data_IF_170695846138
#
_entry.id   IF_170695846138
#
_cell.length_a   1.000
_cell.length_b   1.000
_cell.length_c   1.000
_cell.angle_alpha   90.00
_cell.angle_beta   90.00
_cell.angle_gamma   90.00
#
_symmetry.space_group_name_H-M   'P 1'
#
loop_
_entity.id
_entity.type
_entity.pdbx_description
1 polymer ?
#
# COMPACT_ATOMS: atom_id res chain seq x y z
N UNK A 1 27.02 -63.09 49.82
CA UNK A 1 26.92 -62.26 48.66
C UNK A 1 25.71 -61.30 48.95
N UNK A 2 25.25 -60.09 48.74
CA UNK A 2 24.38 -59.15 49.52
C UNK A 2 23.74 -58.44 48.25
N UNK A 3 23.26 -59.37 47.88
CA UNK A 3 21.79 -58.51 46.79
C UNK A 3 21.29 -57.49 47.03
N UNK A 4 21.89 -56.13 46.37
CA UNK A 4 21.30 -55.04 46.73
C UNK A 4 20.07 -54.88 45.33
N UNK A 5 18.65 -54.85 45.81
CA UNK A 5 17.32 -55.09 45.06
C UNK A 5 16.41 -53.85 44.92
N UNK A 6 17.31 -52.68 44.61
CA UNK A 6 16.63 -51.61 44.59
C UNK A 6 16.91 -50.13 43.75
N UNK A 7 17.64 -50.95 42.92
CA UNK A 7 18.55 -50.30 41.92
C UNK A 7 17.28 -49.80 40.74
N UNK A 8 17.44 -50.88 39.92
CA UNK A 8 16.62 -50.54 38.83
C UNK A 8 15.48 -50.18 38.55
N UNK A 9 14.85 -49.91 39.12
CA UNK A 9 13.07 -49.55 39.34
C UNK A 9 13.14 -48.12 38.86
N UNK A 10 13.92 -47.20 40.01
CA UNK A 10 14.63 -45.79 39.82
C UNK A 10 15.24 -45.18 38.36
N UNK A 11 16.44 -46.39 38.10
CA UNK A 11 16.83 -46.04 36.65
C UNK A 11 15.86 -45.92 35.65
N UNK A 12 14.73 -46.80 35.32
CA UNK A 12 13.90 -46.78 34.51
C UNK A 12 13.27 -45.57 34.40
N UNK A 13 12.75 -45.24 35.77
CA UNK A 13 11.74 -44.04 35.84
C UNK A 13 12.44 -43.13 35.48
N UNK A 14 13.83 -43.02 35.87
CA UNK A 14 14.63 -41.80 35.56
C UNK A 14 14.72 -41.72 33.96
N UNK A 15 15.00 -42.72 33.45
CA UNK A 15 15.15 -43.10 32.07
C UNK A 15 14.01 -42.55 31.43
N UNK A 16 12.81 -42.47 31.28
CA UNK A 16 11.35 -42.54 30.77
C UNK A 16 11.19 -41.05 31.02
N UNK A 17 11.49 -40.55 32.26
CA UNK A 17 11.73 -39.12 32.40
C UNK A 17 12.70 -38.54 31.74
N UNK A 18 13.38 -38.75 31.45
CA UNK A 18 14.78 -37.66 30.46
C UNK A 18 14.15 -38.36 28.94
N UNK A 19 13.07 -39.45 28.81
CA UNK A 19 12.48 -39.14 27.35
C UNK A 19 11.74 -38.69 26.97
N UNK A 20 10.81 -38.56 28.28
CA UNK A 20 9.34 -37.88 28.06
C UNK A 20 9.39 -36.54 28.09
N UNK A 21 10.25 -35.63 28.92
CA UNK A 21 11.07 -34.25 28.73
C UNK A 21 11.36 -33.94 27.06
N UNK A 22 12.36 -35.44 26.51
CA UNK A 22 12.84 -34.61 25.30
C UNK A 22 11.57 -34.83 24.22
N UNK A 23 10.77 -35.74 24.19
CA UNK A 23 9.83 -35.68 23.24
C UNK A 23 9.06 -34.72 23.42
N UNK A 24 8.84 -34.34 24.47
CA UNK A 24 7.83 -33.07 25.07
C UNK A 24 8.59 -31.90 24.17
N UNK A 25 10.00 -31.29 24.33
CA UNK A 25 11.14 -30.84 23.70
C UNK A 25 10.47 -30.38 22.39
N UNK A 26 10.53 -31.69 21.39
CA UNK A 26 10.89 -31.75 20.50
C UNK A 26 9.33 -31.48 19.72
N UNK A 27 8.27 -31.76 20.09
CA UNK A 27 7.01 -31.52 19.66
C UNK A 27 7.02 -29.97 19.48
N UNK A 28 7.42 -28.91 21.14
CA UNK A 28 7.13 -27.76 21.26
C UNK A 28 8.05 -26.87 20.19
N UNK A 29 9.35 -27.55 19.62
CA UNK A 29 10.07 -27.22 18.32
C UNK A 29 8.82 -26.85 16.92
N UNK A 30 8.32 -28.47 16.90
CA UNK A 30 7.65 -27.79 15.24
C UNK A 30 6.69 -26.41 14.81
N UNK A 31 5.78 -26.46 16.03
CA UNK A 31 4.86 -24.99 15.60
C UNK A 31 5.81 -23.86 15.98
N UNK A 32 6.82 -23.87 16.18
CA UNK A 32 7.90 -22.81 16.22
C UNK A 32 8.61 -22.72 14.71
N UNK A 33 9.25 -23.93 14.08
CA UNK A 33 9.66 -24.39 13.17
C UNK A 33 8.45 -23.93 12.22
N UNK A 34 7.19 -24.08 11.98
CA UNK A 34 6.31 -23.91 11.02
C UNK A 34 5.91 -22.34 10.88
N UNK A 35 5.96 -21.57 12.44
CA UNK A 35 5.77 -20.64 12.36
C UNK A 35 6.62 -19.24 11.24
N UNK A 36 7.69 -19.66 11.71
CA UNK A 36 9.10 -18.95 11.05
C UNK A 36 9.44 -19.41 9.24
N UNK A 37 9.09 -20.21 8.80
CA UNK A 37 8.92 -21.01 7.73
C UNK A 37 7.74 -20.32 6.86
N UNK A 38 5.98 -20.26 7.47
CA UNK A 38 5.54 -19.83 7.27
C UNK A 38 5.39 -18.02 6.74
N UNK A 39 6.40 -17.34 7.59
CA UNK A 39 7.06 -15.95 7.63
C UNK A 39 7.72 -16.01 6.64
N UNK A 40 8.95 -16.67 6.61
CA UNK A 40 9.89 -17.00 5.11
C UNK A 40 9.14 -16.79 3.91
N UNK A 41 8.21 -17.99 3.84
CA UNK A 41 7.36 -17.96 2.81
C UNK A 41 6.63 -16.84 2.01
N UNK A 42 5.99 -15.97 2.87
CA UNK A 42 5.19 -14.77 3.22
C UNK A 42 6.32 -13.86 2.62
N UNK A 43 7.69 -14.21 3.27
CA UNK A 43 8.63 -12.40 2.92
C UNK A 43 9.08 -12.59 1.61
N UNK A 44 9.46 -14.02 1.21
CA UNK A 44 9.97 -14.19 -0.06
C UNK A 44 8.95 -13.97 -1.40
N UNK A 45 7.35 -14.22 -1.12
CA UNK A 45 6.37 -14.20 -2.38
C UNK A 45 5.95 -12.75 -2.10
N UNK A 46 6.38 -11.57 -1.11
CA UNK A 46 5.83 -10.28 -1.03
C UNK A 46 7.12 -9.71 -1.89
N UNK A 47 8.36 -9.92 -2.05
CA UNK A 47 9.56 -9.49 -2.27
C UNK A 47 9.39 -10.03 -3.79
N UNK A 48 9.30 -11.31 -4.33
CA UNK A 48 9.25 -11.47 -5.72
C UNK A 48 8.03 -10.93 -6.15
N UNK A 49 6.76 -10.40 -5.52
CA UNK A 49 5.52 -9.70 -6.14
C UNK A 49 6.68 -7.87 -5.88
N UNK A 50 7.15 -7.47 -5.32
CA UNK A 50 7.41 -6.14 -5.36
C UNK A 50 8.49 -5.85 -6.34
N UNK A 51 9.41 -6.94 -6.82
CA UNK A 51 10.47 -7.19 -7.42
C UNK A 51 9.57 -6.85 -9.06
N UNK A 52 8.53 -8.16 -9.24
CA UNK A 52 7.95 -8.27 -10.65
C UNK A 52 6.93 -6.42 -10.63
N UNK A 53 6.62 -6.07 -10.11
CA UNK A 53 5.89 -4.43 -9.75
C UNK A 53 6.40 -3.74 -9.95
N UNK A 54 7.90 -3.26 -9.15
CA UNK A 54 9.12 -2.77 -9.87
C UNK A 54 9.11 -2.89 -11.19
N UNK A 55 9.59 -3.50 -11.59
CA UNK A 55 9.96 -3.70 -13.18
C UNK A 55 9.12 -3.17 -14.17
N UNK A 56 7.88 -3.54 -13.78
CA UNK A 56 6.84 -3.18 -14.73
C UNK A 56 6.56 -1.43 -14.83
N UNK A 57 6.26 -1.00 -13.46
CA UNK A 57 6.23 0.13 -13.19
C UNK A 57 7.24 1.00 -13.97
N UNK A 58 8.38 0.94 -13.73
CA UNK A 58 9.45 1.50 -14.29
C UNK A 58 9.35 1.13 -15.91
N UNK A 59 9.01 0.52 -16.62
CA UNK A 59 9.33 0.49 -17.91
C UNK A 59 8.26 0.77 -18.57
N UNK A 60 6.82 1.03 -17.93
CA UNK A 60 5.88 1.83 -18.20
C UNK A 60 6.20 3.28 -18.21
N UNK A 61 6.96 4.10 -16.83
CA UNK A 61 7.38 5.29 -16.52
C UNK A 61 7.94 5.66 -17.65
N UNK A 62 9.36 4.99 -17.93
CA UNK A 62 10.33 5.09 -19.10
C UNK A 62 9.57 5.67 -20.38
N UNK A 63 8.93 4.17 -21.09
CA UNK A 63 8.12 4.67 -22.38
C UNK A 63 7.10 5.69 -22.30
N UNK A 64 6.48 5.83 -21.27
CA UNK A 64 5.17 6.65 -21.77
C UNK A 64 5.33 7.81 -20.63
N UNK A 65 6.18 8.42 -20.26
CA UNK A 65 6.73 9.87 -19.64
C UNK A 65 7.94 10.17 -19.75
N UNK A 66 9.01 9.64 -19.87
CA UNK A 66 10.32 9.81 -20.03
C UNK A 66 10.59 9.79 -21.92
N UNK A 67 10.27 9.22 -22.47
CA UNK A 67 10.57 8.66 -24.08
C UNK A 67 9.52 9.72 -24.77
N UNK A 68 8.12 9.75 -24.80
CA UNK A 68 7.53 10.72 -24.98
C UNK A 68 7.39 12.07 -25.14
N UNK A 69 7.88 12.68 -25.79
CA UNK A 69 7.17 14.15 -25.84
C UNK A 69 5.38 14.80 -25.03
N UNK A 70 4.81 13.88 -25.13
CA UNK A 70 3.46 14.22 -24.95
C UNK A 70 3.32 13.17 -24.00
N UNK A 71 3.44 12.94 -22.20
CA UNK A 71 3.40 11.69 -21.55
C UNK A 71 1.46 11.74 -21.66
N UNK A 72 1.55 10.25 -21.87
CA UNK A 72 0.25 9.48 -21.86
C UNK A 72 -0.52 8.79 -20.34
N UNK A 73 0.60 9.07 -19.19
CA UNK A 73 0.18 8.70 -18.34
C UNK A 73 -0.67 9.32 -17.49
N UNK A 74 -1.87 8.47 -17.12
CA UNK A 74 -2.99 8.97 -16.08
C UNK A 74 -2.46 9.90 -14.67
N UNK A 75 -1.29 9.27 -14.42
CA UNK A 75 -0.61 9.20 -12.97
C UNK A 75 0.32 10.02 -12.97
N UNK A 76 0.95 10.70 -14.53
CA UNK A 76 2.00 11.59 -14.39
C UNK A 76 0.94 12.96 -14.13
N UNK A 77 -0.68 12.76 -14.75
CA UNK A 77 -0.97 14.17 -14.49
C UNK A 77 -1.56 14.65 -13.39
N UNK A 78 -2.12 13.17 -12.91
CA UNK A 78 -2.92 13.54 -10.98
C UNK A 78 -1.39 13.55 -10.31
N UNK A 79 -0.36 13.46 -10.13
CA UNK A 79 0.60 14.34 -9.55
C UNK A 79 0.60 15.76 -9.74
N UNK A 80 0.17 16.63 -10.44
CA UNK A 80 0.05 17.71 -10.54
C UNK A 80 -0.94 18.15 -9.66
N UNK A 81 -1.91 17.66 -9.42
CA UNK A 81 -2.71 18.19 -8.28
C UNK A 81 -4.26 19.01 -9.00
N UNK A 82 -4.25 19.09 -10.44
CA UNK A 82 -5.16 20.50 -11.30
C UNK A 82 -5.59 19.49 -11.86
N UNK A 83 -6.89 18.99 -11.25
CA UNK A 83 -8.14 18.86 -11.84
C UNK A 83 -8.75 20.12 -11.57
N UNK A 84 -7.86 21.34 -12.56
CA UNK A 84 -9.18 22.60 -12.93
C UNK A 84 -10.11 23.03 -13.14
N UNK A 85 -11.06 23.24 -12.24
CA UNK A 85 -12.71 23.46 -12.63
C UNK A 85 -13.09 23.79 -14.14
N UNK A 86 -13.92 23.15 -14.98
CA UNK A 86 -14.36 23.48 -16.10
C UNK A 86 -12.94 23.07 -17.32
N UNK A 87 -11.90 22.42 -16.82
CA UNK A 87 -11.28 21.49 -17.79
C UNK A 87 -11.76 20.12 -17.92
N UNK A 88 -12.69 19.95 -18.97
CA UNK A 88 -13.54 18.27 -19.52
C UNK A 88 -12.29 17.09 -19.62
N UNK A 89 -12.05 16.55 -18.39
CA UNK A 89 -10.88 16.04 -18.00
C UNK A 89 -10.31 14.86 -19.52
N UNK A 90 -9.47 15.06 -20.19
CA UNK A 90 -8.85 15.29 -21.15
C UNK A 90 -9.89 14.08 -22.49
N UNK A 91 -11.10 15.03 -22.88
CA UNK A 91 -11.67 14.31 -23.83
C UNK A 91 -10.87 14.12 -24.91
N UNK A 92 -10.09 13.18 -24.79
CA UNK A 92 -9.69 12.76 -25.75
C UNK A 92 -10.87 11.69 -26.69
N UNK A 93 -11.42 12.26 -27.26
CA UNK A 93 -12.46 12.02 -28.40
C UNK A 93 -12.78 10.36 -28.38
N UNK A 94 -11.81 9.21 -28.06
CA UNK A 94 -11.83 8.13 -27.81
C UNK A 94 -11.92 7.94 -27.07
N UNK A 95 -12.83 7.86 -25.12
CA UNK A 95 -12.75 7.68 -24.45
C UNK A 95 -14.38 7.17 -23.75
N UNK A 96 -15.24 6.02 -24.34
CA UNK A 96 -16.19 5.88 -23.89
C UNK A 96 -17.28 6.80 -23.18
N UNK A 97 -17.78 7.36 -23.31
CA UNK A 97 -18.56 8.11 -22.67
C UNK A 97 -19.71 7.26 -21.36
N UNK A 98 -19.33 7.01 -19.88
CA UNK A 98 -20.08 6.40 -19.29
C UNK A 98 -19.39 6.16 -17.63
N UNK A 99 -17.75 6.15 -17.71
CA UNK A 99 -17.21 6.01 -16.86
C UNK A 99 -16.82 7.72 -15.79
N UNK A 100 -17.50 7.95 -14.75
CA UNK A 100 -17.50 9.07 -13.92
C UNK A 100 -15.88 9.27 -13.48
N UNK A 101 -15.20 10.27 -13.94
CA UNK A 101 -13.74 10.61 -13.74
C UNK A 101 -13.92 11.01 -12.20
N UNK A 102 -13.50 11.14 -10.91
CA UNK A 102 -13.70 11.34 -9.68
C UNK A 102 -13.25 12.95 -10.18
N UNK A 103 -14.49 13.89 -10.17
CA UNK A 103 -14.15 15.59 -9.87
C UNK A 103 -13.25 15.58 -8.53
N UNK A 104 -12.74 15.73 -8.27
CA UNK A 104 -11.96 16.40 -6.95
C UNK A 104 -12.79 17.85 -6.65
N UNK A 105 -13.69 18.37 -5.75
CA UNK A 105 -14.02 19.17 -5.77
C UNK A 105 -13.37 20.36 -5.35
N UNK A 106 -13.15 21.24 -6.18
CA UNK A 106 -12.25 22.06 -6.38
C UNK A 106 -12.16 22.83 -4.88
N UNK A 107 -10.63 22.70 -4.74
CA UNK A 107 -10.06 23.24 -3.88
C UNK A 107 -10.48 24.87 -4.05
N UNK A 108 -10.90 25.64 -3.65
CA UNK A 108 -11.74 27.24 -4.28
C UNK A 108 -9.99 27.67 -5.18
N UNK A 109 -10.06 27.88 -6.88
CA UNK A 109 -9.91 28.73 -7.50
C UNK A 109 -8.43 29.31 -6.86
N UNK A 110 -8.33 29.51 -5.74
CA UNK A 110 -7.15 30.57 -5.13
C UNK A 110 -6.09 29.15 -4.54
N UNK A 111 -6.18 27.95 -5.01
CA UNK A 111 -5.23 27.23 -4.34
C UNK A 111 -4.03 27.78 -5.00
N UNK A 112 -3.12 27.91 -4.16
CA UNK A 112 -1.44 28.42 -4.61
C UNK A 112 -0.72 26.94 -5.96
N UNK A 113 -0.35 27.59 -7.00
CA UNK A 113 0.20 26.77 -7.88
C UNK A 113 1.31 26.81 -6.83
N UNK A 114 2.01 25.81 -5.84
CA UNK A 114 2.64 25.69 -4.43
C UNK A 114 4.00 25.66 -5.63
N UNK A 115 5.22 26.21 -5.18
CA UNK A 115 6.40 26.28 -5.84
C UNK A 115 7.19 25.21 -6.57
N UNK A 116 7.47 24.61 -7.34
CA UNK A 116 7.58 23.37 -7.93
C UNK A 116 8.95 22.93 -7.58
N UNK A 117 9.44 23.49 -6.14
CA UNK A 117 10.53 23.16 -5.69
C UNK A 117 9.72 21.99 -4.66
N UNK A 118 8.83 21.92 -4.46
CA UNK A 118 7.98 20.68 -3.48
C UNK A 118 7.70 19.44 -3.58
N UNK A 119 7.31 18.53 -3.15
CA UNK A 119 7.04 17.02 -3.53
C UNK A 119 5.61 17.00 -4.10
N UNK A 120 5.36 16.43 -5.25
CA UNK A 120 4.16 15.91 -5.92
C UNK A 120 3.16 15.79 -5.06
N UNK A 121 1.16 16.01 -5.66
CA UNK A 121 0.72 15.17 -5.04
C UNK A 121 0.78 13.55 -5.03
N UNK A 122 0.83 12.73 -3.94
CA UNK A 122 0.66 11.34 -3.95
C UNK A 122 -0.41 10.39 -4.73
N UNK A 123 0.13 9.58 -5.64
CA UNK A 123 -0.52 9.17 -6.37
C UNK A 123 -1.44 7.90 -6.14
N UNK A 124 -2.39 7.01 -6.18
CA UNK A 124 -2.45 5.24 -5.86
C UNK A 124 -2.48 4.42 -7.38
N UNK A 125 -1.76 4.21 -8.02
CA UNK A 125 -1.61 3.68 -9.37
C UNK A 125 -2.24 2.03 -8.71
N UNK A 126 -3.13 1.96 -8.60
CA UNK A 126 -3.90 0.42 -8.60
C UNK A 126 -5.42 0.34 -9.58
N UNK A 127 -5.02 -0.58 -10.44
CA UNK A 127 -6.14 -1.27 -11.47
C UNK A 127 -7.27 -1.95 -11.01
N UNK A 128 -6.57 -2.52 -10.13
CA UNK A 128 -7.94 -3.37 -9.60
C UNK A 128 -8.78 -2.85 -8.74
N UNK A 129 -8.34 -1.66 -7.94
CA UNK A 129 -9.21 -0.72 -7.20
C UNK A 129 -9.85 0.22 -8.17
N UNK A 130 -9.11 0.90 -9.06
CA UNK A 130 -9.75 1.91 -10.37
C UNK A 130 -11.29 0.87 -10.41
N UNK A 131 -10.62 -0.05 -10.74
CA UNK A 131 -11.79 -1.13 -11.52
C UNK A 131 -13.29 -1.22 -10.72
N UNK A 132 -12.90 -1.29 -9.51
CA UNK A 132 -13.81 -1.49 -8.66
C UNK A 132 -14.93 0.34 -8.44
N UNK A 133 -14.70 1.35 -8.92
CA UNK A 133 -15.45 2.29 -9.30
C UNK A 133 -14.50 3.17 -7.85
N UNK A 134 -13.36 2.21 -7.28
CA UNK A 134 -13.03 3.47 -6.06
C UNK A 134 -12.14 4.22 -6.84
N UNK A 135 -12.38 6.06 -6.97
CA UNK A 135 -11.47 6.90 -7.87
C UNK A 135 -10.59 7.33 -6.41
N UNK A 136 -10.96 7.49 -5.60
CA UNK A 136 -9.53 7.45 -4.50
C UNK A 136 -9.61 6.87 -3.26
N UNK A 137 -8.25 7.19 -2.52
CA UNK A 137 -8.32 6.36 -1.10
C UNK A 137 -9.47 7.00 -0.21
N UNK A 138 -9.70 6.34 0.83
CA UNK A 138 -11.21 6.66 1.59
C UNK A 138 -12.53 6.86 1.21
N UNK A 139 -13.09 5.78 -0.22
CA UNK A 139 -13.99 6.10 -0.48
C UNK A 139 -15.17 5.45 -0.05
N UNK A 140 -15.39 5.66 2.10
CA UNK A 140 -16.94 5.68 2.36
C UNK A 140 -17.73 6.97 1.76
N UNK A 141 -18.99 6.63 1.05
CA UNK A 141 -19.66 7.71 0.56
C UNK A 141 -19.89 8.58 1.88
N UNK A 142 -19.42 10.08 1.08
CA UNK A 142 -19.65 11.56 1.84
C UNK A 142 -18.85 12.33 2.26
N UNK A 143 -17.89 12.85 0.95
CA UNK A 143 -17.12 14.19 0.95
C UNK A 143 -17.82 15.46 1.95
N UNK A 144 -18.35 15.02 3.11
CA UNK A 144 -18.50 16.35 3.82
C UNK A 144 -17.88 16.46 4.22
N UNK A 145 -16.92 17.69 3.61
CA UNK A 145 -16.29 18.76 4.66
C UNK A 145 -14.54 19.24 3.59
N UNK A 146 -14.84 18.69 2.62
CA UNK A 146 -13.65 19.29 1.48
C UNK A 146 -11.84 18.49 2.28
N UNK A 147 -11.90 17.58 2.72
CA UNK A 147 -10.43 16.69 3.06
C UNK A 147 -10.07 15.97 1.75
N UNK A 148 -9.24 16.43 1.20
CA UNK A 148 -8.23 15.86 0.14
C UNK A 148 -8.23 14.27 -0.06
N UNK A 149 -8.45 13.78 -0.68
CA UNK A 149 -8.60 12.61 -0.96
C UNK A 149 -7.14 12.03 -2.28
N UNK A 150 -6.32 11.17 -2.04
CA UNK A 150 -5.48 10.74 -2.59
C UNK A 150 -5.87 10.25 -4.22
N UNK A 151 -5.91 10.88 -5.14
CA UNK A 151 -6.27 10.30 -6.22
C UNK A 151 -5.65 8.22 -6.83
N UNK A 152 -6.85 7.57 -6.87
CA UNK A 152 -6.27 6.78 -7.50
C UNK A 152 -6.71 6.76 -9.06
N UNK A 153 -5.72 5.49 -9.78
CA UNK A 153 -5.67 5.88 -10.89
C UNK A 153 -4.98 4.37 -11.70
N UNK A 154 -5.41 4.22 -13.03
CA UNK A 154 -5.03 3.33 -13.65
C UNK A 154 -3.80 3.39 -14.76
N UNK A 155 -3.17 2.28 -15.37
CA UNK A 155 -1.94 2.50 -16.65
C UNK A 155 -2.94 2.90 -17.71
N UNK A 156 -2.23 3.30 -18.61
CA UNK A 156 -2.63 4.26 -19.85
C UNK A 156 -2.92 2.34 -20.49
N UNK A 157 -2.04 1.17 -20.41
CA UNK A 157 -2.10 0.34 -20.80
C UNK A 157 -3.36 -0.75 -20.74
N UNK A 158 -3.47 -0.48 -19.47
CA UNK A 158 -4.75 -1.18 -18.92
C UNK A 158 -6.26 -0.07 -19.77
N UNK A 159 -6.22 1.01 -19.53
CA UNK A 159 -7.58 1.80 -20.22
C UNK A 159 -7.52 1.63 -21.93
N UNK A 160 -6.27 1.72 -22.05
CA UNK A 160 -6.42 1.22 -23.59
C UNK A 160 -7.26 0.19 -24.25
N UNK A 161 -7.73 -0.74 -23.71
CA UNK A 161 -8.28 -2.32 -23.42
C UNK A 161 -9.79 -1.64 -23.87
N UNK A 162 -10.20 -2.65 -25.21
CA UNK A 162 -11.42 -2.35 -26.00
C UNK A 162 -12.95 -2.24 -25.11
N UNK A 163 -12.34 -3.38 -23.75
CA UNK A 163 -14.44 -3.73 -23.12
C UNK A 163 -13.71 -3.23 -21.68
N UNK A 164 -14.14 -3.20 -20.59
CA UNK A 164 -14.07 -3.48 -19.28
C UNK A 164 -13.95 -4.57 -19.07
N UNK A 165 -14.40 -5.79 -19.15
CA UNK A 165 -13.45 -6.98 -19.38
C UNK A 165 -12.51 -7.29 -19.31
N UNK A 166 -12.16 -6.82 -20.20
CA UNK A 166 -10.52 -6.87 -21.04
C UNK A 166 -9.37 -5.79 -19.70
N UNK A 167 -10.25 -5.20 -19.20
CA UNK A 167 -9.62 -4.17 -18.71
C UNK A 167 -9.23 -4.90 -17.31
N UNK A 168 -10.75 -5.40 -16.98
CA UNK A 168 -10.15 -6.08 -15.51
C UNK A 168 -9.46 -7.28 -15.68
N UNK A 169 -9.52 -8.06 -16.73
CA UNK A 169 -8.78 -8.95 -16.53
C UNK A 169 -7.19 -8.68 -16.31
N UNK A 170 -6.96 -7.82 -17.60
CA UNK A 170 -5.15 -7.72 -17.82
C UNK A 170 -5.21 -6.53 -16.60
N UNK A 171 -5.73 -5.73 -15.64
CA UNK A 171 -5.52 -5.50 -14.51
C UNK A 171 -5.27 -6.64 -13.44
N UNK A 172 -5.75 -7.29 -13.48
CA UNK A 172 -5.76 -8.46 -12.53
C UNK A 172 -4.83 -9.64 -12.83
N UNK A 173 -4.16 -10.08 -14.15
CA UNK A 173 -2.78 -9.86 -14.49
C UNK A 173 -1.54 -9.30 -13.89
N UNK A 174 -1.79 -8.03 -14.51
CA UNK A 174 -0.12 -7.16 -14.05
C UNK A 174 -0.19 -6.78 -12.85
N UNK A 175 -1.31 -7.09 -11.79
CA UNK A 175 -1.43 -6.78 -10.35
C UNK A 175 -1.16 -7.67 -9.55
N UNK A 176 -0.88 -8.79 -9.99
CA UNK A 176 -1.22 -10.10 -9.12
C UNK A 176 -0.14 -10.76 -9.35
N UNK A 177 0.36 -12.10 -8.30
CA UNK A 177 1.35 -13.06 -8.45
C UNK A 177 0.91 -13.72 -9.34
N UNK A 178 1.37 -14.55 -10.06
CA UNK A 178 0.89 -15.13 -11.45
C UNK A 178 1.22 -16.89 -11.13
N UNK A 179 1.34 -17.05 -9.30
CA UNK A 179 1.86 -18.95 -9.33
C UNK A 179 0.69 -19.61 -8.98
N UNK A 180 -0.22 -19.19 -8.87
CA UNK A 180 -1.66 -19.52 -9.17
C UNK A 180 -2.58 -20.51 -10.24
N UNK A 181 -1.80 -20.92 -11.22
CA UNK A 181 -1.78 -21.50 -12.77
C UNK A 181 -2.44 -22.52 -12.39
N UNK A 182 -4.22 -22.95 -12.43
CA UNK A 182 -4.80 -24.23 -12.82
C UNK A 182 -4.82 -24.91 -13.84
N UNK A 183 -4.29 -25.94 -14.13
CA UNK A 183 -4.28 -27.13 -14.85
C UNK A 183 -5.82 -28.05 -15.08
N UNK A 184 -6.27 -28.08 -16.08
CA UNK A 184 -7.72 -29.24 -16.53
C UNK A 184 -6.41 -30.30 -16.48
N UNK A 185 -6.80 -31.83 -16.51
CA UNK A 185 -6.36 -32.66 -16.45
C UNK A 185 -5.49 -32.89 -17.93
N UNK A 186 -6.00 -32.41 -18.62
CA UNK A 186 -5.36 -32.58 -20.31
C UNK A 186 -4.34 -31.57 -19.82
N UNK A 187 -3.55 -30.91 -18.71
CA UNK A 187 -2.85 -30.42 -18.69
C UNK A 187 -2.61 -28.93 -19.62
N UNK A 188 -4.25 -28.10 -19.44
CA UNK A 188 -4.11 -27.29 -20.47
C UNK A 188 -4.29 -26.03 -19.26
N UNK A 189 -3.93 -24.98 -19.54
CA UNK A 189 -4.28 -23.95 -18.39
C UNK A 189 -5.43 -23.22 -18.87
N UNK A 190 -6.75 -23.84 -17.00
CA UNK A 190 -7.87 -23.18 -17.42
C UNK A 190 -7.81 -21.51 -17.75
N UNK A 191 -8.62 -21.38 -18.76
CA UNK A 191 -8.48 -19.96 -18.80
C UNK A 191 -10.19 -18.87 -17.53
N UNK A 192 -9.41 -18.50 -17.20
CA UNK A 192 -10.31 -17.83 -16.16
C UNK A 192 -10.54 -17.11 -15.06
N UNK A 193 -10.68 -15.68 -14.99
CA UNK A 193 -10.95 -14.86 -12.97
C UNK A 193 -10.62 -16.17 -12.27
N UNK A 194 -11.85 -16.94 -12.13
CA UNK A 194 -12.33 -17.67 -10.76
C UNK A 194 -11.02 -18.39 -10.21
N UNK A 195 -9.64 -18.30 -11.14
CA UNK A 195 -9.07 -19.79 -11.40
C UNK A 195 -7.60 -19.46 -10.71
N UNK A 196 -7.36 -18.28 -10.15
CA UNK A 196 -6.24 -17.75 -9.18
C UNK A 196 -6.35 -17.61 -7.89
N UNK A 197 -5.61 -18.41 -7.00
CA UNK A 197 -5.77 -18.02 -5.74
C UNK A 197 -5.11 -16.95 -5.78
N UNK A 198 -5.55 -15.58 -6.17
CA UNK A 198 -4.91 -14.48 -5.74
C UNK A 198 -4.44 -13.75 -4.26
N UNK A 199 -3.64 -14.71 -3.73
CA UNK A 199 -3.13 -14.65 -2.36
C UNK A 199 -2.17 -13.37 -2.38
N UNK A 200 -1.74 -12.85 -2.88
CA UNK A 200 -0.74 -11.98 -3.28
C UNK A 200 -1.07 -10.81 -4.45
N UNK A 201 -1.28 -9.31 -4.37
CA UNK A 201 -1.36 -8.47 -5.30
C UNK A 201 -0.88 -7.26 -4.58
N UNK A 202 -1.26 -6.06 -5.75
CA UNK A 202 -0.41 -5.21 -5.14
C UNK A 202 -1.35 -4.06 -5.78
N UNK A 203 -0.53 -2.55 -5.36
CA UNK A 203 -0.27 -1.28 -6.10
C UNK A 203 1.13 -0.41 -5.63
N UNK A 204 1.04 0.34 -6.51
CA UNK A 204 2.24 1.79 -6.42
C UNK A 204 1.32 2.80 -5.84
N UNK A 205 2.26 3.29 -4.88
CA UNK A 205 2.15 4.98 -4.24
C UNK A 205 3.24 5.59 -5.09
N UNK A 206 2.95 6.79 -5.78
CA UNK A 206 3.84 7.22 -6.82
C UNK A 206 3.76 8.82 -6.34
N UNK A 207 5.24 9.42 -5.88
CA UNK A 207 4.91 10.80 -5.73
C UNK A 207 6.44 11.46 -6.38
N UNK A 208 6.57 12.47 -7.38
CA UNK A 208 7.57 12.84 -7.48
C UNK A 208 8.33 13.84 -5.89
N UNK A 209 10.13 13.61 -5.78
CA UNK A 209 10.20 14.29 -5.04
C UNK A 209 10.27 15.80 -4.67
N UNK A 210 10.26 16.43 -6.14
CA UNK A 210 10.80 17.82 -6.63
C UNK A 210 9.50 17.98 -8.39
N UNK A 211 8.20 19.08 -7.79
CA UNK A 211 7.40 18.64 -8.74
C UNK A 211 7.85 19.42 -9.88
N UNK A 212 8.72 20.18 -10.10
CA UNK A 212 9.67 20.57 -11.48
C UNK A 212 10.60 19.75 -12.10
N UNK A 213 10.79 18.61 -11.45
CA UNK A 213 11.03 17.36 -12.12
C UNK A 213 9.93 16.34 -12.07
N UNK A 214 9.26 16.39 -13.62
CA UNK A 214 8.44 15.41 -13.86
C UNK A 214 8.87 14.22 -14.47
N UNK A 215 9.61 13.78 -14.30
CA UNK A 215 10.92 12.67 -14.99
C UNK A 215 11.07 11.87 -14.09
N UNK A 216 11.15 12.33 -12.94
CA UNK A 216 11.66 12.04 -11.37
C UNK A 216 10.54 11.84 -10.22
N UNK A 217 10.52 10.33 -10.14
CA UNK A 217 9.33 9.71 -9.21
C UNK A 217 9.72 8.77 -8.16
N UNK A 218 9.55 8.87 -6.71
CA UNK A 218 9.63 7.97 -5.90
C UNK A 218 8.66 6.54 -6.13
N UNK A 219 8.62 5.59 -5.51
CA UNK A 219 7.58 4.65 -5.93
C UNK A 219 7.66 3.85 -4.87
N UNK A 220 6.61 3.36 -4.52
CA UNK A 220 5.93 2.58 -3.26
C UNK A 220 5.64 1.04 -3.57
N UNK A 221 6.09 -0.08 -3.50
CA UNK A 221 5.02 -0.62 -4.00
C UNK A 221 4.75 -1.30 -2.95
N UNK A 222 3.40 -1.30 -2.62
CA UNK A 222 1.96 -2.05 -1.50
C UNK A 222 1.91 -3.60 -1.97
N UNK A 223 2.33 -4.73 -1.02
CA UNK A 223 1.30 -5.89 -1.25
C UNK A 223 0.66 -5.87 -0.58
N UNK A 224 -0.61 -6.67 -0.81
CA UNK A 224 -1.95 -7.71 -0.23
C UNK A 224 -1.57 -8.61 0.10
N UNK A 225 -2.26 -8.92 1.16
CA UNK A 225 -2.64 -10.82 1.17
C UNK A 225 -3.62 -10.96 0.91
N UNK A 226 -4.39 -11.82 0.53
CA UNK A 226 -6.17 -11.47 0.03
C UNK A 226 -7.00 -11.00 -0.40
N UNK A 227 -6.25 -9.66 -0.73
CA UNK A 227 -7.07 -8.50 -1.12
C UNK A 227 -8.07 -9.13 -2.68
N UNK A 228 -9.37 -9.02 -2.68
CA UNK A 228 -10.30 -9.45 -3.37
C UNK A 228 -10.27 -8.60 -4.84
N UNK A 229 -10.20 -9.32 -5.65
CA UNK A 229 -10.35 -8.71 -7.01
C UNK A 229 -11.75 -8.27 -7.02
N UNK A 230 -12.36 -6.94 -7.78
CA UNK A 230 -13.11 -6.28 -8.43
C UNK A 230 -14.46 -6.03 -7.02
N UNK A 231 -13.09 -6.43 -5.73
CA UNK A 231 -13.98 -5.59 -4.57
C UNK A 231 -13.75 -4.60 -3.07
N UNK A 232 -14.18 -4.44 -2.74
CA UNK A 232 -13.58 -3.01 -2.22
C UNK A 232 -14.54 -3.58 -0.64
N UNK A 233 -14.61 -4.55 0.11
CA UNK A 233 -14.98 -4.12 1.67
C UNK A 233 -15.04 -2.64 2.16
N UNK A 234 -16.61 -2.64 3.04
CA UNK A 234 -16.83 -1.42 3.76
C UNK A 234 -15.50 -1.31 4.21
N UNK A 235 -14.83 -0.11 4.28
CA UNK A 235 -13.63 0.29 5.72
C UNK A 235 -12.23 -0.27 5.07
N UNK A 236 -12.35 -0.87 3.95
CA UNK A 236 -11.11 -1.56 3.58
C UNK A 236 -10.13 -0.47 3.13
N UNK A 237 -10.51 0.49 3.27
CA UNK A 237 -9.27 1.97 3.02
C UNK A 237 -10.20 3.04 3.88
N UNK A 238 -9.39 3.31 4.77
CA UNK A 238 -10.42 3.84 5.89
C UNK A 238 -9.27 5.19 7.05
N UNK A 239 -10.09 6.64 6.37
CA UNK A 239 -8.67 7.77 6.61
C UNK A 239 -8.88 8.15 8.28
N UNK A 240 -8.37 8.13 8.64
CA UNK A 240 -8.60 9.41 10.24
C UNK A 240 -7.17 10.18 9.95
N UNK A 241 -8.43 11.89 10.85
CA UNK A 241 -7.59 12.64 10.98
C UNK A 241 -6.96 12.74 12.49
N UNK A 242 -5.74 13.09 12.40
CA UNK A 242 -5.18 12.85 13.89
C UNK A 242 -3.86 13.75 13.40
N UNK A 243 -3.07 14.27 14.82
CA UNK A 243 -1.98 14.92 15.10
C UNK A 243 -0.68 14.38 14.70
N UNK A 244 -0.03 14.63 14.20
CA UNK A 244 1.60 13.97 13.54
C UNK A 244 2.67 14.76 14.18
N UNK A 245 3.68 14.46 14.93
CA UNK A 245 4.52 14.65 16.05
C UNK A 245 5.93 14.58 15.15
N UNK A 246 6.45 15.25 14.45
CA UNK A 246 7.38 14.52 14.08
C UNK A 246 8.77 14.55 14.98
N UNK A 247 9.65 13.28 15.02
CA UNK A 247 10.81 12.41 15.50
C UNK A 247 9.63 11.71 16.52
N UNK A 248 8.63 11.71 16.57
CA UNK A 248 7.95 10.38 17.69
C UNK A 248 7.74 9.14 16.67
N UNK A 249 7.51 8.35 17.84
CA UNK A 249 7.35 6.91 16.73
C UNK A 249 6.12 6.76 17.32
N UNK A 250 5.08 7.42 17.98
CA UNK A 250 3.64 7.27 18.18
C UNK A 250 2.39 8.51 17.38
N UNK A 251 1.62 7.81 17.06
CA UNK A 251 0.10 8.64 16.74
C UNK A 251 -1.07 8.20 17.28
N UNK A 252 -2.17 8.58 17.74
CA UNK A 252 -2.97 8.74 17.83
C UNK A 252 -4.48 8.50 17.20
N UNK A 253 -5.09 7.68 16.73
CA UNK A 253 -5.99 7.38 15.60
C UNK A 253 -7.66 7.01 16.65
N UNK A 254 -8.66 7.12 15.96
CA UNK A 254 -10.41 6.61 16.45
C UNK A 254 -10.10 5.36 16.42
N UNK A 255 -10.55 4.50 17.28
CA UNK A 255 -10.79 2.99 17.57
C UNK A 255 -12.03 2.47 16.58
N UNK A 256 -12.51 3.11 15.68
CA UNK A 256 -12.88 2.19 14.40
C UNK A 256 -12.07 1.97 13.27
N UNK A 257 -10.65 1.96 13.85
CA UNK A 257 -9.86 1.32 12.44
C UNK A 257 -9.26 -0.25 13.03
N UNK A 258 -9.30 -0.72 11.95
CA UNK A 258 -9.11 -2.41 11.86
C UNK A 258 -7.26 -2.37 11.66
N UNK A 259 -6.55 -1.80 12.75
CA UNK A 259 -5.38 -2.29 12.85
C UNK A 259 -4.77 -2.60 14.05
N UNK A 260 -4.04 -3.60 13.79
CA UNK A 260 -3.15 -4.42 14.30
C UNK A 260 -1.49 -4.55 14.13
N UNK A 261 -1.42 -5.34 15.87
CA UNK A 261 0.32 -5.53 15.66
C UNK A 261 0.86 -5.87 14.57
N UNK A 262 1.86 -4.95 13.47
CA UNK A 262 2.36 -5.73 12.12
C UNK A 262 1.66 -5.28 11.02
N UNK A 263 0.49 -4.29 11.28
CA UNK A 263 -0.29 -3.73 10.03
C UNK A 263 0.75 -2.37 9.56
N UNK A 264 0.51 -1.78 8.04
CA UNK A 264 1.07 -0.65 7.96
C UNK A 264 -0.30 0.35 8.02
N UNK A 265 0.41 1.62 7.87
CA UNK A 265 -0.64 2.64 7.92
C UNK A 265 0.24 3.97 6.85
N UNK A 266 0.02 4.39 6.80
CA UNK A 266 0.38 5.61 5.69
C UNK A 266 -0.10 7.43 6.17
N UNK A 267 0.83 7.89 6.64
CA UNK A 267 0.68 9.44 5.92
C UNK A 267 0.46 9.83 4.89
N UNK A 268 -0.78 9.90 4.65
CA UNK A 268 -1.61 10.79 3.08
C UNK A 268 -1.68 11.82 3.32
N UNK A 269 -1.42 12.71 4.32
CA UNK A 269 -1.58 14.37 4.39
C UNK A 269 -1.56 14.78 3.50
N UNK A 270 -2.30 15.32 2.96
CA UNK A 270 -2.48 16.97 2.06
C UNK A 270 -3.35 17.88 2.31
N UNK A 271 -2.26 18.76 2.80
CA UNK A 271 -2.86 19.77 3.68
C UNK A 271 -1.47 21.11 3.71
N UNK A 272 -2.08 22.43 4.03
CA UNK A 272 -0.99 23.92 3.71
C UNK A 272 -1.02 23.67 5.46
N UNK A 273 0.08 24.39 6.13
CA UNK A 273 0.31 24.53 7.36
C UNK A 273 0.55 25.39 7.34
N UNK A 274 0.35 26.18 8.35
CA UNK A 274 0.95 27.77 8.84
C UNK A 274 2.02 27.64 9.84
N UNK A 275 3.42 27.47 9.38
CA UNK A 275 4.09 27.02 10.86
C UNK A 275 4.49 28.53 11.80
N UNK A 276 5.05 28.38 12.80
CA UNK A 276 4.87 28.98 13.94
C UNK A 276 5.86 30.69 13.06
N UNK A 277 6.40 29.99 12.32
CA UNK A 277 7.02 31.37 11.29
C UNK A 277 6.05 32.36 10.46
N UNK A 278 4.92 31.63 10.61
CA UNK A 278 3.71 32.86 9.95
C UNK A 278 4.16 32.30 8.21
N UNK A 279 4.17 31.28 8.07
CA UNK A 279 4.79 30.76 6.75
C UNK A 279 4.05 29.68 6.43
N UNK A 280 3.09 29.67 5.25
CA UNK A 280 2.05 28.66 4.91
C UNK A 280 3.52 27.60 4.09
N UNK A 281 3.26 26.07 3.95
CA UNK A 281 3.81 25.35 4.01
C UNK A 281 3.07 24.65 3.23
N UNK A 282 3.14 23.62 1.42
CA UNK A 282 2.11 22.11 1.65
C UNK A 282 3.04 21.37 2.54
N UNK A 283 2.60 20.43 2.74
CA UNK A 283 2.03 19.09 3.55
C UNK A 283 1.79 18.09 2.17
N UNK A 284 2.26 17.01 1.20
CA UNK A 284 2.17 16.19 0.63
C UNK A 284 2.81 14.94 1.17
N UNK A 285 2.27 14.26 2.20
CA UNK A 285 3.02 12.88 2.56
C UNK A 285 2.55 11.78 1.50
N UNK A 286 3.72 10.83 1.36
CA UNK A 286 3.36 9.61 1.05
C UNK A 286 4.15 8.51 1.83
N UNK A 287 4.34 8.66 2.82
CA UNK A 287 5.36 7.68 3.81
C UNK A 287 4.48 6.71 4.91
N UNK A 288 4.99 5.55 4.61
CA UNK A 288 4.22 4.30 5.29
C UNK A 288 5.01 3.52 5.87
N UNK A 289 4.67 3.60 7.75
CA UNK A 289 5.11 3.09 8.84
C UNK A 289 4.15 1.61 8.93
N UNK A 290 4.93 0.93 9.52
CA UNK A 290 4.78 -0.28 10.36
C UNK A 290 4.43 -0.17 11.49
N UNK A 291 3.21 -0.86 11.84
CA UNK A 291 2.65 -0.52 12.89
C UNK A 291 3.70 -1.63 14.79
N UNK A 292 4.19 -1.35 15.24
CA UNK A 292 4.81 -2.23 16.35
C UNK A 292 3.90 -2.56 17.44
N UNK A 293 2.84 -1.53 17.66
CA UNK A 293 2.21 -2.02 18.72
C UNK A 293 0.96 -0.90 18.82
N UNK A 294 -0.07 -1.52 19.00
CA UNK A 294 -1.43 -0.91 19.05
C UNK A 294 -2.27 -0.95 20.82
N UNK A 295 -2.29 0.14 21.04
CA UNK A 295 -2.53 0.35 22.78
C UNK A 295 -4.01 1.11 22.76
N UNK A 296 -4.77 0.50 23.26
CA UNK A 296 -6.24 0.61 23.72
C UNK A 296 -6.09 1.93 24.74
N UNK A 297 -6.66 3.28 24.85
CA UNK A 297 -6.18 4.11 25.52
C UNK A 297 -7.85 4.01 26.41
N UNK A 298 -8.98 3.30 26.00
CA UNK A 298 -10.22 3.25 26.57
C UNK A 298 -11.08 4.34 26.83
N UNK A 299 -10.87 5.21 25.85
CA UNK A 299 -11.60 6.36 25.33
C UNK A 299 -11.98 6.47 23.89
N UNK A 300 -11.91 5.28 23.20
CA UNK A 300 -12.33 5.39 21.77
C UNK A 300 -11.15 5.87 20.87
N UNK A 301 -9.60 5.66 21.64
CA UNK A 301 -8.66 6.19 20.64
C UNK A 301 -7.89 4.71 20.53
N UNK A 302 -7.21 4.90 19.34
CA UNK A 302 -6.04 3.83 19.89
C UNK A 302 -4.67 4.78 19.56
N UNK A 303 -3.61 4.51 20.16
CA UNK A 303 -2.14 4.52 20.39
C UNK A 303 -1.48 3.89 19.64
N UNK A 304 -0.76 4.24 18.04
CA UNK A 304 -0.02 3.50 17.12
C UNK A 304 1.39 3.81 17.50
N UNK A 305 2.34 2.61 18.13
CA UNK A 305 3.89 2.59 18.21
C UNK A 305 4.05 2.43 16.84
N UNK A 306 4.77 2.76 16.13
CA UNK A 306 5.41 2.71 14.63
C UNK A 306 6.78 2.78 14.27
N UNK A 307 7.42 2.43 13.71
CA UNK A 307 9.12 1.49 13.61
C UNK A 307 9.60 2.34 13.14
N UNK A 308 9.38 3.50 12.56
CA UNK A 308 10.10 4.69 12.32
C UNK A 308 9.89 5.82 12.91
N UNK A 309 10.81 7.03 13.17
CA UNK A 309 10.16 8.19 14.09
C UNK A 309 9.10 8.64 12.76
N UNK A 310 8.38 10.01 12.86
CA UNK A 310 7.66 10.43 12.36
C UNK A 310 8.67 11.39 11.71
N UNK A 311 8.30 11.90 10.48
CA UNK A 311 9.43 12.89 9.57
C UNK A 311 8.61 13.38 8.54
N UNK A 312 8.71 14.27 8.15
CA UNK A 312 8.23 15.52 7.42
C UNK A 312 9.08 15.94 6.26
N UNK A 313 8.19 15.89 4.95
CA UNK A 313 9.42 16.18 4.11
C UNK A 313 9.99 17.05 3.54
N UNK A 314 9.29 18.42 4.23
CA UNK A 314 9.83 19.41 4.40
C UNK A 314 11.05 20.05 5.29
N UNK A 315 11.41 18.75 6.14
CA UNK A 315 12.76 18.90 7.09
C UNK A 315 12.22 19.14 8.37
N UNK A 316 11.05 19.86 8.45
CA UNK A 316 10.29 20.85 9.52
C UNK A 316 10.19 19.71 10.86
N UNK A 317 9.85 20.33 12.07
CA UNK A 317 9.63 19.42 13.18
C UNK A 317 8.48 19.55 14.11
N UNK A 318 7.78 20.65 13.40
CA UNK A 318 6.54 21.41 14.34
C UNK A 318 5.42 19.94 14.20
N UNK A 319 4.68 19.96 15.11
CA UNK A 319 3.56 19.06 14.56
C UNK A 319 2.40 19.41 13.69
N UNK A 320 2.02 18.60 12.98
CA UNK A 320 0.52 19.26 12.28
C UNK A 320 -0.52 18.14 12.47
N UNK A 321 -1.86 18.82 12.22
CA UNK A 321 -2.28 17.58 11.89
C UNK A 321 -2.93 17.10 10.43
N UNK A 322 -2.92 16.07 10.22
CA UNK A 322 -2.85 15.23 9.31
C UNK A 322 -4.09 14.32 8.68
N UNK A 323 -3.79 13.06 8.34
CA UNK A 323 -4.77 12.07 7.75
C UNK A 323 -3.47 10.57 7.45
N UNK A 324 -4.32 9.69 8.57
CA UNK A 324 -3.88 8.69 8.39
C UNK A 324 -4.60 7.64 7.48
N UNK A 325 -3.49 7.31 6.37
CA UNK A 325 -4.60 5.94 5.61
C UNK A 325 -4.25 4.99 6.09
N UNK A 326 -5.18 3.95 6.49
CA UNK A 326 -5.20 2.53 7.38
C UNK A 326 -6.02 1.68 5.84
N UNK A 327 -4.56 0.79 5.97
CA UNK A 327 -5.04 -0.55 4.25
C UNK A 327 -4.94 -1.68 5.45
N UNK A 328 -6.28 -2.18 5.48
CA UNK A 328 -5.80 -3.83 6.06
C UNK A 328 -5.80 -4.68 4.89
N UNK A 329 -5.19 -6.00 5.32
CA UNK A 329 -4.46 -7.09 4.72
C UNK A 329 -3.42 -6.46 3.99
N UNK A 330 -2.27 -5.52 3.99
CA UNK A 330 -1.44 -5.44 3.66
C UNK A 330 -0.41 -6.19 4.42
N UNK A 331 0.28 -6.77 2.80
CA UNK A 331 1.12 -8.06 3.22
C UNK A 331 2.92 -7.20 4.25
N UNK A 332 2.69 -6.79 3.17
CA UNK A 332 4.46 -5.51 3.45
C UNK A 332 4.38 -4.62 2.37
N UNK A 333 5.92 -3.66 3.12
CA UNK A 333 5.71 -2.17 1.88
C UNK A 333 7.34 -2.48 1.63
N UNK A 334 7.31 -1.80 -0.13
CA UNK A 334 8.63 -1.92 -0.46
C UNK A 334 9.06 -0.58 -1.44
N UNK A 335 9.83 0.33 -0.56
CA UNK A 335 10.15 1.85 -1.22
C UNK A 335 11.45 1.00 -1.90
N UNK A 336 10.87 1.73 -3.70
CA UNK A 336 11.72 1.41 -4.49
C UNK A 336 12.98 2.33 -4.79
N UNK A 337 14.03 2.12 -5.85
CA UNK A 337 14.86 2.98 -6.14
C UNK A 337 13.91 3.82 -7.06
N UNK A 338 14.18 5.59 -7.02
CA UNK A 338 13.39 6.31 -8.02
C UNK A 338 13.30 5.84 -8.83
N UNK A 339 12.26 6.25 -9.84
CA UNK A 339 12.00 5.81 -11.40
C UNK A 339 12.43 7.69 -12.00
N UNK A 340 13.72 7.26 -12.76
CA UNK A 340 14.17 8.33 -13.40
C UNK A 340 14.29 8.10 -14.53
N UNK A 341 15.22 9.38 -15.22
CA UNK A 341 15.10 9.35 -16.80
C UNK A 341 16.66 8.67 -17.44
N UNK A 342 17.35 8.36 -16.23
CA UNK A 342 18.61 8.02 -16.20
C UNK A 342 19.26 6.69 -16.02
N UNK A 343 17.93 5.63 -15.08
CA UNK A 343 18.09 4.57 -15.26
C UNK A 343 17.39 3.72 -15.85
N UNK A 344 17.32 3.36 -17.09
CA UNK A 344 16.43 2.22 -17.90
C UNK A 344 16.10 0.79 -17.06
N UNK A 345 15.51 -0.04 -17.50
CA UNK A 345 15.54 -1.29 -16.96
C UNK A 345 16.17 -2.00 -16.97
#
# INVERSE_FOLDING_TARGET
MTRRTGTSLIEVLVTIGILGIGLISVIALFPMAAITMGQALKDDRTATCAATADGYIRNVHFRNVVEQTTPTEPYFFAMDGNQTDGQTPLSGTALGTGVPTPQLSNPSANTPIYPDSHPSYPVFVDPMGYATGSNAVGDLGSFTGGTYAIPRVTVQTIQSQATTAQQNLLALRLCSQMDGLTYNDDAVAQQGASMRELRYNWLWVLQRPTNSDRTTTTCTVVVFDRRVNLYKPPGSEAVFTTTFNPAQTSVTISSTADVRKGSWVMDGTITTVTDPDNVSRPIRHAIFYRVLSVNDNGNGSYTLELNTPITRLDGQTYPYTGNVVVMPAVADVYQRPVLSSTVGP
#
